data_IF_154492702319
#
_entry.id   IF_154492702319
#
_cell.length_a   1.000
_cell.length_b   1.000
_cell.length_c   1.000
_cell.angle_alpha   90.00
_cell.angle_beta   90.00
_cell.angle_gamma   90.00
#
_symmetry.space_group_name_H-M   'P 1'
#
loop_
_entity.id
_entity.type
_entity.pdbx_description
1 polymer ?
#
# COMPACT_ATOMS: atom_id res chain seq x y z
N UNK A 1 -5.85 39.23 26.35
CA UNK A 1 -6.90 38.45 25.09
C UNK A 1 -5.52 38.44 24.07
N UNK A 2 -5.33 39.35 23.72
CA UNK A 2 -4.10 38.78 22.59
C UNK A 2 -3.06 38.24 23.08
N UNK A 3 -2.50 37.94 24.31
CA UNK A 3 -1.40 37.10 24.71
C UNK A 3 -1.84 35.65 24.41
N UNK A 4 -3.10 35.58 24.82
CA UNK A 4 -3.77 33.91 24.59
C UNK A 4 -3.61 33.60 23.56
N UNK A 5 -3.88 34.58 22.43
CA UNK A 5 -4.39 34.22 20.69
C UNK A 5 -2.43 34.20 20.68
N UNK A 6 -2.00 34.69 20.76
CA UNK A 6 -0.03 34.37 20.57
C UNK A 6 0.07 32.83 20.92
N UNK A 7 -0.16 32.80 22.29
CA UNK A 7 0.32 31.17 22.48
C UNK A 7 -0.47 30.72 21.70
N UNK A 8 -1.75 30.48 21.46
CA UNK A 8 -2.12 29.81 20.92
C UNK A 8 -1.87 29.43 19.37
N UNK A 9 -1.11 30.39 18.57
CA UNK A 9 -0.91 30.24 17.60
C UNK A 9 0.73 29.63 17.45
N UNK A 10 1.43 29.39 18.58
CA UNK A 10 2.72 29.05 18.71
C UNK A 10 2.55 27.47 19.04
N UNK A 11 1.03 26.82 19.72
CA UNK A 11 0.33 25.86 20.03
C UNK A 11 0.02 25.10 18.44
N UNK A 12 -0.63 26.85 17.35
CA UNK A 12 -0.93 25.61 16.45
C UNK A 12 0.34 25.61 15.53
N UNK A 13 1.41 25.91 15.59
CA UNK A 13 2.82 25.45 14.86
C UNK A 13 2.90 24.18 14.71
N UNK A 14 3.29 24.05 16.40
CA UNK A 14 3.51 22.68 17.02
C UNK A 14 2.84 21.59 16.53
N UNK A 15 1.36 21.88 16.20
CA UNK A 15 0.18 20.97 16.27
C UNK A 15 0.28 20.90 14.45
N UNK A 16 0.56 21.50 13.78
CA UNK A 16 0.61 21.36 12.31
C UNK A 16 1.82 20.41 12.44
N UNK A 17 3.22 20.75 12.69
CA UNK A 17 4.31 20.19 12.50
C UNK A 17 3.86 18.49 13.12
N UNK A 18 3.04 18.26 14.20
CA UNK A 18 2.89 16.76 14.84
C UNK A 18 2.04 16.22 13.85
N UNK A 19 0.85 17.25 13.04
CA UNK A 19 -0.11 16.40 12.09
C UNK A 19 0.69 16.08 11.27
N UNK A 20 1.55 16.80 10.31
CA UNK A 20 2.30 16.22 9.41
C UNK A 20 3.06 15.05 9.20
N UNK A 21 3.74 15.28 10.38
CA UNK A 21 4.55 13.79 10.59
C UNK A 21 3.68 12.58 11.12
N UNK A 22 2.76 12.90 11.52
CA UNK A 22 1.39 11.72 11.60
C UNK A 22 1.12 11.55 10.38
N UNK A 23 0.88 12.25 9.73
CA UNK A 23 0.46 12.06 8.11
C UNK A 23 1.83 11.00 7.37
N UNK A 24 2.62 11.44 7.46
CA UNK A 24 3.88 11.10 6.86
C UNK A 24 3.86 9.59 7.45
N UNK A 25 3.96 9.53 8.85
CA UNK A 25 3.81 8.27 9.58
C UNK A 25 2.72 6.97 9.09
N UNK A 26 1.68 7.71 8.75
CA UNK A 26 0.49 6.78 8.17
C UNK A 26 0.76 6.86 6.68
N UNK A 27 1.02 7.48 6.05
CA UNK A 27 1.22 7.07 4.61
C UNK A 27 2.73 5.96 4.42
N UNK A 28 3.28 5.82 5.00
CA UNK A 28 4.50 4.97 5.45
C UNK A 28 3.63 3.53 5.41
N UNK A 29 3.30 3.41 6.23
CA UNK A 29 2.26 2.44 7.31
C UNK A 29 1.29 1.66 5.82
N UNK A 30 0.41 3.00 5.49
CA UNK A 30 -0.71 2.46 4.21
C UNK A 30 0.32 1.48 3.03
N UNK A 31 1.35 2.15 2.78
CA UNK A 31 2.38 1.99 1.48
C UNK A 31 2.93 0.48 1.87
N UNK A 32 3.44 0.16 2.91
CA UNK A 32 3.79 -1.40 3.44
C UNK A 32 2.23 -2.08 3.40
N UNK A 33 1.26 -1.99 3.74
CA UNK A 33 0.28 -2.55 3.34
C UNK A 33 -0.66 -2.82 2.38
N UNK A 34 -0.27 -1.82 1.04
CA UNK A 34 0.01 -2.43 0.32
C UNK A 34 0.32 -3.28 -0.49
N UNK A 35 1.65 -3.13 0.03
CA UNK A 35 2.95 -3.80 -0.74
C UNK A 35 2.47 -4.93 0.08
N UNK A 36 2.55 -5.79 1.23
CA UNK A 36 2.18 -6.45 1.70
C UNK A 36 0.60 -7.49 1.39
N UNK A 37 0.21 -6.84 1.11
CA UNK A 37 -1.26 -7.72 0.36
C UNK A 37 -1.09 -7.90 -1.11
N UNK A 38 -0.43 -7.59 -1.99
CA UNK A 38 0.03 -7.38 -3.43
C UNK A 38 1.16 -8.47 -2.86
N UNK A 39 1.75 -9.18 -1.73
CA UNK A 39 2.54 -9.92 -1.77
C UNK A 39 1.93 -11.24 -1.41
N UNK A 40 0.57 -11.28 -0.87
CA UNK A 40 -0.12 -12.57 -0.20
C UNK A 40 -0.69 -13.05 -1.73
N UNK A 41 -1.53 -11.59 -2.19
CA UNK A 41 -2.43 -12.12 -3.59
C UNK A 41 -1.01 -12.52 -4.59
N UNK A 42 -0.14 -12.95 -4.56
CA UNK A 42 0.73 -12.91 -5.91
C UNK A 42 1.61 -14.72 -5.39
N UNK A 43 1.82 -14.57 -3.88
CA UNK A 43 1.53 -15.80 -3.35
C UNK A 43 0.45 -17.13 -3.26
N UNK A 44 -0.65 -16.48 -3.51
CA UNK A 44 -2.02 -17.22 -3.59
C UNK A 44 -1.78 -17.60 -4.83
N UNK A 45 -1.33 -16.98 -6.33
CA UNK A 45 -1.52 -17.07 -7.41
C UNK A 45 -0.24 -17.80 -7.49
N UNK A 46 0.71 -17.87 -7.02
CA UNK A 46 2.07 -19.10 -7.14
C UNK A 46 1.53 -20.18 -6.44
N UNK A 47 1.00 -20.75 -5.61
CA UNK A 47 0.45 -21.85 -5.09
C UNK A 47 -0.66 -22.31 -6.13
N UNK A 48 -1.69 -21.75 -6.44
CA UNK A 48 -2.55 -21.85 -7.72
C UNK A 48 -2.02 -22.48 -8.53
N UNK A 49 -1.38 -21.97 -9.83
CA UNK A 49 -0.17 -22.18 -10.34
C UNK A 49 0.54 -23.03 -10.33
N UNK A 50 1.31 -23.66 -9.08
CA UNK A 50 2.05 -25.22 -9.07
C UNK A 50 0.86 -25.76 -8.63
N UNK A 51 -0.68 -25.77 -8.63
CA UNK A 51 -1.19 -26.74 -8.31
C UNK A 51 -1.54 -27.44 -9.77
N UNK A 52 -1.74 -26.55 -10.35
CA UNK A 52 -2.06 -26.88 -11.77
C UNK A 52 -0.90 -27.09 -12.50
N UNK A 53 -0.08 -27.04 -12.20
CA UNK A 53 1.35 -27.60 -12.79
C UNK A 53 1.55 -29.64 -12.39
N UNK A 54 0.70 -29.71 -11.16
CA UNK A 54 1.17 -30.73 -10.84
C UNK A 54 0.34 -31.91 -11.19
N UNK A 55 -1.34 -30.76 -11.32
CA UNK A 55 -2.51 -31.94 -11.83
C UNK A 55 -1.87 -32.24 -13.29
N UNK A 56 -1.68 -31.13 -14.21
CA UNK A 56 -0.99 -31.33 -15.44
C UNK A 56 0.27 -32.91 -15.61
N UNK A 57 0.83 -32.65 -14.79
CA UNK A 57 1.85 -33.67 -14.66
C UNK A 57 1.72 -35.38 -14.54
N UNK A 58 0.20 -35.28 -13.48
CA UNK A 58 -0.51 -36.64 -12.55
C UNK A 58 -1.12 -36.70 -13.97
N UNK A 59 -2.14 -35.96 -14.64
CA UNK A 59 -3.10 -36.47 -15.82
C UNK A 59 -2.25 -37.13 -17.05
N UNK A 60 -0.77 -36.23 -17.20
CA UNK A 60 -0.14 -37.44 -18.36
C UNK A 60 0.35 -38.29 -17.82
N UNK A 61 0.86 -38.77 -16.78
CA UNK A 61 1.70 -40.01 -16.15
C UNK A 61 0.25 -40.53 -16.37
N UNK A 62 -0.64 -40.65 -16.09
CA UNK A 62 -2.17 -42.02 -15.46
C UNK A 62 -2.48 -41.97 -17.10
N UNK A 63 -2.75 -41.00 -18.44
CA UNK A 63 -2.75 -41.30 -19.46
C UNK A 63 -1.72 -42.02 -20.09
N UNK A 64 -0.63 -42.15 -19.95
CA UNK A 64 0.76 -42.77 -20.22
C UNK A 64 0.74 -44.05 -19.66
N UNK A 65 0.19 -44.50 -18.56
CA UNK A 65 -0.09 -45.55 -17.74
C UNK A 65 -0.60 -46.46 -18.80
N UNK A 66 -1.79 -45.65 -19.24
CA UNK A 66 -3.29 -46.20 -19.64
C UNK A 66 -2.78 -46.92 -21.03
N UNK A 67 -2.31 -45.89 -21.84
CA UNK A 67 -1.56 -46.28 -23.33
C UNK A 67 -1.08 -47.37 -23.59
N UNK A 68 0.14 -47.34 -21.60
CA UNK A 68 1.40 -48.62 -22.36
C UNK A 68 0.48 -50.05 -21.90
N UNK A 69 -0.36 -49.71 -20.91
CA UNK A 69 -1.74 -50.81 -21.31
C UNK A 69 -2.28 -51.70 -22.19
N UNK A 70 -2.66 -50.43 -22.99
CA UNK A 70 -3.68 -50.92 -24.08
C UNK A 70 -2.65 -51.21 -25.10
N UNK A 71 -1.38 -50.78 -25.38
CA UNK A 71 -0.42 -50.84 -26.42
C UNK A 71 0.02 -52.69 -25.85
N UNK A 72 -0.38 -53.14 -24.32
CA UNK A 72 -0.14 -54.29 -24.70
C UNK A 72 -1.05 -55.23 -24.48
N UNK A 73 -2.09 -54.40 -24.53
CA UNK A 73 -3.21 -55.32 -24.97
C UNK A 73 -3.30 -55.78 -26.43
N UNK A 74 -3.32 -54.49 -27.08
CA UNK A 74 -3.42 -54.43 -28.84
C UNK A 74 -2.12 -55.82 -29.10
N UNK A 75 -0.92 -55.83 -28.83
CA UNK A 75 -0.40 -56.85 -29.33
C UNK A 75 -0.52 -58.21 -28.93
N UNK A 76 -1.34 -58.62 -27.57
CA UNK A 76 -2.08 -59.95 -27.54
C UNK A 76 -3.14 -59.75 -28.43
N UNK A 77 -3.94 -59.14 -28.53
CA UNK A 77 -4.98 -59.64 -29.60
C UNK A 77 -4.17 -59.45 -31.20
N UNK A 78 -3.83 -58.67 -31.52
CA UNK A 78 -2.92 -59.13 -33.00
C UNK A 78 -1.84 -60.31 -33.35
N UNK A 79 -1.93 -60.89 -31.69
CA UNK A 79 -0.97 -62.53 -32.18
C UNK A 79 -2.13 -63.07 -31.77
N UNK A 80 -3.12 -63.14 -31.31
CA UNK A 80 -4.27 -63.99 -31.31
C UNK A 80 -5.02 -63.96 -32.37
N UNK A 81 -4.96 -62.99 -33.22
CA UNK A 81 -5.47 -62.66 -34.91
C UNK A 81 -5.01 -63.92 -35.93
N UNK A 82 -3.17 -64.17 -35.88
CA UNK A 82 -3.01 -65.09 -36.58
C UNK A 82 -3.76 -66.14 -35.89
N UNK A 83 -4.12 -66.70 -35.00
CA UNK A 83 -4.58 -67.71 -34.89
C UNK A 83 -5.77 -68.26 -34.88
N UNK A 84 -6.79 -67.66 -35.28
CA UNK A 84 -8.08 -67.39 -35.14
C UNK A 84 -8.23 -68.15 -36.84
N UNK A 85 -9.30 -68.97 -36.88
CA UNK A 85 -9.65 -69.83 -37.71
C UNK A 85 -11.49 -69.18 -38.24
N UNK A 86 -11.77 -68.76 -36.94
CA UNK A 86 -13.15 -68.56 -37.41
C UNK A 86 -13.45 -67.39 -37.57
N UNK A 87 -14.30 -66.76 -38.91
CA UNK A 87 -14.24 -65.56 -39.52
C UNK A 87 -15.36 -64.68 -38.98
N UNK A 88 -16.21 -64.97 -37.82
CA UNK A 88 -16.64 -63.81 -37.54
C UNK A 88 -15.95 -63.41 -35.77
N UNK A 89 -14.77 -64.36 -35.05
CA UNK A 89 -14.56 -64.00 -34.10
C UNK A 89 -12.88 -62.96 -34.70
N UNK A 90 -12.44 -63.22 -35.69
CA UNK A 90 -11.66 -62.66 -36.23
C UNK A 90 -12.25 -60.93 -36.88
N UNK A 91 -13.41 -60.84 -37.74
CA UNK A 91 -14.04 -59.40 -37.64
C UNK A 91 -13.85 -58.83 -36.57
N UNK A 92 -14.49 -59.55 -35.35
CA UNK A 92 -15.02 -58.69 -33.89
C UNK A 92 -13.44 -58.37 -33.47
N UNK A 93 -12.95 -59.52 -33.25
CA UNK A 93 -11.49 -58.81 -32.38
C UNK A 93 -10.25 -57.93 -33.30
N UNK A 94 -10.53 -57.93 -34.85
CA UNK A 94 -9.93 -57.09 -35.41
C UNK A 94 -10.81 -55.65 -35.08
N UNK A 95 -12.03 -55.61 -35.48
CA UNK A 95 -12.44 -54.09 -34.88
C UNK A 95 -12.53 -53.61 -33.65
N UNK A 96 -12.39 -54.56 -32.74
CA UNK A 96 -11.94 -53.93 -30.97
C UNK A 96 -10.11 -53.66 -31.13
N UNK A 97 -9.29 -54.32 -32.30
CA UNK A 97 -7.94 -53.77 -32.27
C UNK A 97 -8.09 -52.79 -33.20
N UNK A 98 -9.02 -52.28 -34.10
CA UNK A 98 -8.46 -50.98 -34.26
C UNK A 98 -9.54 -49.81 -33.80
N UNK A 99 -10.10 -50.07 -32.97
CA UNK A 99 -11.24 -48.84 -32.08
C UNK A 99 -9.85 -48.85 -31.16
N UNK A 100 -9.37 -49.85 -30.75
CA UNK A 100 -8.13 -49.61 -29.27
C UNK A 100 -7.24 -48.66 -29.99
N UNK A 101 -6.43 -48.92 -31.01
CA UNK A 101 -5.53 -48.59 -31.62
C UNK A 101 -5.91 -47.20 -31.55
N UNK A 102 -6.89 -46.49 -32.61
CA UNK A 102 -7.64 -45.12 -32.17
C UNK A 102 -7.59 -44.46 -31.06
N UNK A 103 -8.16 -45.13 -30.02
CA UNK A 103 -8.54 -44.56 -28.90
C UNK A 103 -6.70 -44.43 -28.00
N UNK A 104 -5.66 -45.54 -28.52
CA UNK A 104 -4.64 -45.10 -27.90
C UNK A 104 -4.16 -44.19 -28.32
N UNK A 105 -4.34 -43.50 -29.49
CA UNK A 105 -3.95 -42.46 -30.52
C UNK A 105 -3.70 -41.25 -29.87
N UNK A 106 -5.81 -41.06 -29.39
CA UNK A 106 -6.04 -40.08 -29.20
C UNK A 106 -5.57 -39.89 -27.61
N UNK A 107 -5.68 -40.77 -26.92
CA UNK A 107 -4.52 -40.69 -25.63
C UNK A 107 -3.17 -40.34 -25.81
N UNK A 108 -2.30 -40.41 -26.53
CA UNK A 108 -1.13 -40.04 -26.63
C UNK A 108 -0.80 -38.74 -27.35
N UNK A 109 -2.30 -38.00 -27.91
CA UNK A 109 -2.17 -36.50 -28.25
C UNK A 109 -2.78 -35.76 -26.90
N UNK A 110 -3.83 -36.31 -26.55
CA UNK A 110 -3.63 -35.69 -24.55
C UNK A 110 -2.72 -35.77 -24.27
N UNK A 111 -2.07 -37.03 -24.04
CA UNK A 111 -0.34 -36.75 -23.33
C UNK A 111 0.16 -35.42 -23.76
N UNK A 112 0.33 -35.44 -25.29
CA UNK A 112 1.32 -33.81 -25.49
C UNK A 112 0.54 -32.79 -24.96
N UNK A 113 -0.70 -32.63 -25.46
CA UNK A 113 -1.65 -32.04 -24.88
C UNK A 113 -1.21 -31.38 -23.24
N UNK A 114 -1.10 -32.07 -22.27
CA UNK A 114 -0.83 -32.06 -20.85
C UNK A 114 0.32 -31.94 -20.67
N UNK A 115 1.16 -32.22 -21.38
CA UNK A 115 2.78 -31.85 -21.25
C UNK A 115 2.99 -30.23 -21.44
N UNK A 116 2.30 -29.91 -22.73
CA UNK A 116 2.50 -28.71 -23.17
C UNK A 116 1.44 -27.61 -21.91
N UNK A 117 0.40 -27.99 -21.73
CA UNK A 117 -0.27 -27.56 -20.91
C UNK A 117 0.77 -27.01 -19.57
N UNK A 118 1.38 -27.94 -18.74
CA UNK A 118 2.10 -27.90 -17.68
C UNK A 118 3.55 -27.24 -18.19
N UNK A 119 4.29 -27.13 -19.76
CA UNK A 119 5.37 -26.23 -19.69
C UNK A 119 4.92 -25.14 -19.40
N UNK A 120 3.85 -24.06 -19.97
CA UNK A 120 3.07 -22.93 -19.98
C UNK A 120 2.94 -22.83 -18.56
N UNK A 121 1.80 -23.30 -17.71
CA UNK A 121 1.58 -23.17 -16.39
C UNK A 121 3.30 -23.10 -15.26
N UNK A 122 4.47 -23.67 -15.58
CA UNK A 122 5.88 -23.70 -15.09
C UNK A 122 6.15 -22.46 -15.79
N UNK A 123 6.04 -22.14 -17.26
CA UNK A 123 6.40 -20.64 -17.46
C UNK A 123 6.11 -19.42 -16.51
N UNK A 124 4.96 -19.83 -16.25
CA UNK A 124 3.70 -18.73 -15.82
C UNK A 124 4.50 -18.82 -13.90
N UNK A 125 4.79 -19.92 -13.61
CA UNK A 125 4.72 -20.10 -11.89
C UNK A 125 6.69 -19.29 -11.75
N UNK A 126 7.06 -19.64 -12.74
CA UNK A 126 8.49 -18.90 -12.56
C UNK A 126 8.25 -17.47 -12.49
N UNK A 127 7.58 -16.37 -13.51
CA UNK A 127 7.30 -15.60 -13.50
C UNK A 127 6.93 -14.75 -12.84
N UNK A 128 5.79 -15.40 -12.10
CA UNK A 128 4.74 -15.45 -10.78
C UNK A 128 5.79 -15.18 -9.54
N UNK A 129 7.10 -16.45 -9.57
CA UNK A 129 7.56 -15.95 -8.48
C UNK A 129 8.87 -14.87 -8.20
N UNK A 130 9.28 -14.81 -9.57
CA UNK A 130 10.41 -13.73 -10.15
C UNK A 130 9.45 -12.45 -8.98
N UNK A 131 7.89 -12.02 -9.56
CA UNK A 131 7.73 -11.07 -9.22
C UNK A 131 7.18 -11.05 -7.46
N UNK A 132 6.90 -12.18 -7.16
CA UNK A 132 6.88 -12.04 -5.52
C UNK A 132 8.02 -11.68 -5.06
N UNK A 133 9.51 -12.23 -4.99
CA UNK A 133 10.44 -11.94 -4.78
C UNK A 133 10.67 -10.73 -4.90
N UNK A 134 10.48 -10.14 -6.19
CA UNK A 134 10.31 -8.36 -6.15
C UNK A 134 9.61 -7.42 -5.16
N UNK A 135 8.77 -8.32 -4.81
CA UNK A 135 8.16 -7.54 -4.00
C UNK A 135 8.28 -7.85 -2.89
N UNK A 136 8.41 -9.09 -2.32
CA UNK A 136 9.35 -9.31 -0.85
C UNK A 136 10.83 -8.13 -0.20
N UNK A 137 11.64 -8.38 -2.08
CA UNK A 137 12.68 -7.18 -1.60
C UNK A 137 12.81 -5.98 -1.29
N UNK A 138 11.41 -5.28 -1.83
CA UNK A 138 10.98 -3.90 -1.68
C UNK A 138 10.24 -3.98 -0.31
N UNK A 139 9.62 -4.87 0.33
CA UNK A 139 9.13 -5.33 1.59
C UNK A 139 10.14 -4.45 2.80
N UNK A 140 11.16 -6.03 2.33
CA UNK A 140 12.03 -5.81 2.98
C UNK A 140 13.11 -4.38 3.12
N UNK A 141 13.48 -4.10 1.79
CA UNK A 141 13.78 -2.61 1.55
C UNK A 141 13.03 -1.40 2.40
N UNK A 142 11.56 -1.20 2.53
CA UNK A 142 10.76 -0.35 2.90
C UNK A 142 10.84 -0.37 4.10
N UNK A 143 10.67 -1.50 4.96
CA UNK A 143 10.53 -2.11 6.65
C UNK A 143 12.34 -1.12 7.39
N UNK A 144 13.10 -1.78 6.39
CA UNK A 144 14.72 -1.27 6.73
C UNK A 144 14.81 0.21 7.02
N UNK A 145 14.28 0.83 5.72
CA UNK A 145 14.48 2.48 5.74
C UNK A 145 13.48 2.97 6.69
N UNK A 146 12.24 2.10 6.94
CA UNK A 146 11.34 2.60 8.23
C UNK A 146 11.50 2.50 9.63
N UNK A 147 12.15 1.36 9.86
CA UNK A 147 12.69 1.69 11.31
C UNK A 147 13.42 2.56 11.37
N UNK A 148 14.42 3.00 10.51
CA UNK A 148 15.68 4.56 11.22
C UNK A 148 14.51 5.43 11.10
N UNK A 149 13.91 5.76 9.94
CA UNK A 149 12.73 6.86 9.61
C UNK A 149 11.74 6.71 11.00
N UNK A 150 10.72 6.01 11.18
CA UNK A 150 10.10 5.85 12.12
C UNK A 150 10.28 6.09 13.68
N UNK A 151 11.83 5.80 13.96
CA UNK A 151 12.35 5.92 15.43
C UNK A 151 12.98 7.80 15.62
N UNK A 152 12.86 8.19 14.33
CA UNK A 152 13.40 9.27 13.98
C UNK A 152 12.01 10.33 14.09
N UNK A 153 11.11 9.60 13.52
CA UNK A 153 10.12 10.46 13.43
C UNK A 153 9.22 10.11 15.14
N UNK A 154 9.11 9.44 15.60
CA UNK A 154 8.57 9.19 17.31
C UNK A 154 9.48 10.16 18.37
N UNK A 155 11.16 10.27 18.07
CA UNK A 155 11.05 11.26 18.54
C UNK A 155 11.21 12.70 18.48
N UNK A 156 10.95 13.00 17.35
CA UNK A 156 10.77 14.13 17.28
C UNK A 156 8.86 14.73 17.35
N UNK A 157 8.30 13.11 17.57
CA UNK A 157 6.65 13.49 17.61
C UNK A 157 6.66 13.44 19.17
N UNK A 158 7.39 12.80 20.22
CA UNK A 158 7.85 13.12 21.52
C UNK A 158 8.31 14.53 21.98
N UNK A 159 9.26 14.54 21.36
CA UNK A 159 9.78 16.38 21.84
C UNK A 159 8.86 17.04 21.39
N UNK A 160 8.13 17.23 20.46
CA UNK A 160 6.55 18.41 19.65
C UNK A 160 5.76 18.21 20.98
N UNK A 161 5.59 17.20 21.21
CA UNK A 161 4.31 17.02 22.30
C UNK A 161 4.60 17.22 23.52
N UNK A 162 6.23 17.26 23.82
CA UNK A 162 6.66 18.07 25.31
C UNK A 162 6.67 19.39 25.45
N UNK A 163 6.93 19.72 24.00
CA UNK A 163 6.76 21.30 23.83
C UNK A 163 5.40 21.49 23.91
N UNK A 164 4.30 21.32 23.44
CA UNK A 164 3.10 21.85 23.41
C UNK A 164 2.19 21.67 24.58
N UNK A 165 2.99 20.34 25.42
CA UNK A 165 2.37 20.44 26.39
C UNK A 165 2.92 21.63 27.64
N UNK A 166 4.17 21.75 27.79
CA UNK A 166 4.93 23.15 28.11
C UNK A 166 4.08 24.32 27.70
N UNK A 167 3.22 24.50 26.79
CA UNK A 167 3.28 25.81 26.36
C UNK A 167 1.36 25.65 27.02
N UNK A 168 1.03 24.46 26.70
CA UNK A 168 -0.28 24.20 27.36
C UNK A 168 -0.86 24.90 28.38
N UNK A 169 -0.43 25.55 29.66
CA UNK A 169 -0.90 25.60 30.73
C UNK A 169 -0.85 27.25 30.37
N UNK A 170 -0.09 28.43 29.68
CA UNK A 170 -0.13 29.27 29.67
C UNK A 170 -1.74 30.02 28.58
N UNK A 171 -2.08 28.88 28.33
CA UNK A 171 -4.20 29.12 27.73
C UNK A 171 -5.07 28.59 28.56
N UNK A 172 -5.43 29.68 28.64
CA UNK A 172 -7.14 29.34 29.51
C UNK A 172 -7.57 28.08 29.18
N UNK A 173 -7.55 27.12 29.92
CA UNK A 173 -8.30 25.56 30.10
C UNK A 173 -9.64 25.26 28.81
N UNK A 174 -10.66 26.49 29.05
CA UNK A 174 -11.52 26.62 28.31
C UNK A 174 -11.15 26.50 26.94
N UNK A 175 -10.76 27.67 26.54
CA UNK A 175 -10.45 28.00 25.10
C UNK A 175 -9.41 27.25 24.60
N UNK A 176 -8.21 26.38 24.98
CA UNK A 176 -7.36 25.34 24.75
C UNK A 176 -8.22 24.12 24.19
N UNK A 177 -9.57 23.72 24.89
CA UNK A 177 -10.65 22.63 24.65
C UNK A 177 -11.35 22.66 23.70
N UNK A 178 -11.58 23.85 23.64
CA UNK A 178 -12.54 24.77 21.79
C UNK A 178 -11.31 24.53 21.06
N UNK A 179 -10.42 25.02 20.86
CA UNK A 179 -9.21 24.89 20.31
C UNK A 179 -8.40 23.49 19.77
N UNK A 180 -9.36 22.51 20.62
CA UNK A 180 -8.68 21.21 19.72
C UNK A 180 -10.01 20.35 19.42
N UNK A 181 -10.73 20.67 19.94
CA UNK A 181 -11.98 20.82 19.27
C UNK A 181 -12.51 20.58 17.68
N UNK A 182 -11.94 22.37 17.42
CA UNK A 182 -12.41 22.99 15.92
C UNK A 182 -10.91 22.46 15.05
N UNK A 183 -9.92 22.26 15.72
CA UNK A 183 -8.48 21.13 15.10
C UNK A 183 -8.37 20.04 14.66
N UNK A 184 -9.52 19.10 15.36
CA UNK A 184 -9.66 18.04 15.23
C UNK A 184 -10.76 17.53 13.57
N UNK A 185 -11.35 18.63 14.00
CA UNK A 185 -12.88 18.66 12.74
C UNK A 185 -11.90 19.46 11.29
N UNK A 186 -10.93 19.93 11.67
CA UNK A 186 -10.26 20.73 10.35
C UNK A 186 -8.93 20.73 10.17
N UNK A 187 -8.60 19.09 10.19
CA UNK A 187 -7.49 18.60 9.65
C UNK A 187 -6.15 19.43 10.23
N UNK A 188 -6.42 19.45 11.71
CA UNK A 188 -5.31 19.46 12.36
C UNK A 188 -5.07 21.59 12.67
N UNK A 189 -5.86 22.04 11.88
CA UNK A 189 -5.88 23.44 12.22
C UNK A 189 -6.93 24.06 12.90
N UNK A 190 -7.12 24.45 14.23
CA UNK A 190 -7.70 24.92 14.78
C UNK A 190 -7.75 26.83 14.81
N UNK A 191 -6.50 27.49 14.29
CA UNK A 191 -6.14 29.14 14.27
C UNK A 191 -6.06 29.15 13.07
N UNK A 192 -6.61 30.05 12.39
CA UNK A 192 -6.37 30.89 11.03
C UNK A 192 -5.83 32.41 11.32
N UNK A 193 -5.24 32.71 10.38
CA UNK A 193 -4.66 34.48 9.97
C UNK A 193 -5.40 34.79 9.00
N UNK A 194 -6.03 36.30 9.88
CA UNK A 194 -7.10 37.36 9.03
C UNK A 194 -6.11 38.35 8.51
N UNK A 195 -6.39 38.52 6.83
CA UNK A 195 -5.77 39.11 6.05
C UNK A 195 -6.69 39.71 5.31
N UNK A 196 -6.07 41.04 5.00
CA UNK A 196 -6.84 41.52 3.37
C UNK A 196 -8.85 41.25 3.96
N UNK A 197 -9.14 41.14 5.20
CA UNK A 197 -10.84 41.06 5.30
C UNK A 197 -11.57 39.83 5.07
N UNK A 198 -10.16 38.79 4.94
CA UNK A 198 -10.81 37.26 4.61
C UNK A 198 -9.90 36.32 5.26
N UNK A 199 -10.46 35.06 5.77
CA UNK A 199 -10.10 33.89 6.57
C UNK A 199 -8.85 33.27 5.74
N UNK A 200 -7.69 33.25 6.34
CA UNK A 200 -6.60 32.71 5.16
C UNK A 200 -7.08 30.79 4.94
N UNK A 201 -7.43 30.11 6.43
CA UNK A 201 -7.78 28.91 5.98
C UNK A 201 -8.58 28.79 5.39
N UNK A 202 -10.08 29.06 5.24
CA UNK A 202 -11.15 28.66 4.20
C UNK A 202 -11.27 29.62 3.22
N UNK A 203 -10.72 30.71 2.77
CA UNK A 203 -10.74 31.99 2.06
C UNK A 203 -12.44 32.70 1.83
N UNK A 204 -13.27 32.53 2.86
CA UNK A 204 -14.13 33.15 2.98
C UNK A 204 -14.01 34.77 3.97
N UNK A 205 -14.97 35.62 2.92
CA UNK A 205 -14.83 36.84 3.28
C UNK A 205 -15.17 37.31 4.99
N UNK A 206 -14.84 37.85 5.67
CA UNK A 206 -15.21 38.23 7.31
C UNK A 206 -15.92 39.45 7.12
N UNK A 207 -16.96 39.51 8.09
CA UNK A 207 -17.87 40.90 8.27
C UNK A 207 -16.76 41.72 8.45
N UNK A 208 -17.06 42.98 7.85
CA UNK A 208 -16.14 44.39 8.28
C UNK A 208 -15.75 44.72 9.75
N UNK A 209 -17.10 44.56 10.55
CA UNK A 209 -17.11 44.51 11.99
C UNK A 209 -16.12 43.48 12.85
N UNK A 210 -16.46 42.42 12.22
CA UNK A 210 -15.75 41.44 12.72
C UNK A 210 -14.26 41.87 12.67
N UNK A 211 -13.98 41.86 11.58
CA UNK A 211 -12.75 42.34 11.08
C UNK A 211 -11.92 43.15 11.56
N UNK A 212 -12.36 44.30 12.55
CA UNK A 212 -11.97 45.38 12.35
C UNK A 212 -12.12 44.93 14.11
N UNK A 213 -12.92 44.11 14.98
CA UNK A 213 -12.60 43.57 16.49
C UNK A 213 -11.26 42.69 16.15
N UNK A 214 -11.03 41.91 15.44
CA UNK A 214 -9.59 41.26 15.35
C UNK A 214 -8.58 41.92 15.13
N UNK A 215 -8.45 43.33 14.35
CA UNK A 215 -7.80 44.12 13.79
C UNK A 215 -7.24 44.74 15.57
N UNK A 216 -7.96 45.00 15.86
CA UNK A 216 -7.95 45.54 17.63
C UNK A 216 -7.24 44.62 18.54
N UNK A 217 -7.49 43.25 18.72
CA UNK A 217 -7.26 42.32 19.62
C UNK A 217 -7.76 42.11 20.72
N UNK A 218 -8.87 42.89 20.80
CA UNK A 218 -9.55 42.79 22.22
C UNK A 218 -10.29 41.97 22.71
N UNK A 219 -10.65 41.42 21.42
CA UNK A 219 -11.68 40.14 21.92
C UNK A 219 -10.84 39.11 21.08
N UNK A 220 -11.67 37.58 21.59
CA UNK A 220 -11.15 36.30 20.85
C UNK A 220 -12.12 35.60 20.01
N UNK A 221 -11.64 36.32 18.43
CA UNK A 221 -13.19 35.86 17.61
C UNK A 221 -12.86 34.64 16.56
N UNK A 222 -13.99 34.14 16.45
CA UNK A 222 -13.98 32.38 15.28
C UNK A 222 -14.47 32.90 13.74
N UNK A 223 -13.78 32.21 12.85
CA UNK A 223 -14.61 32.79 11.70
C UNK A 223 -16.19 32.13 12.13
N UNK A 224 -16.57 32.86 10.96
CA UNK A 224 -18.61 32.59 11.03
C UNK A 224 -18.51 31.71 9.95
N UNK A 225 -17.61 30.80 9.21
CA UNK A 225 -17.92 30.15 7.98
C UNK A 225 -17.38 28.72 8.41
N UNK A 226 -16.19 28.82 9.09
CA UNK A 226 -14.90 27.37 10.09
C UNK A 226 -15.13 26.93 10.66
N UNK A 227 -15.29 28.44 11.68
CA UNK A 227 -15.58 28.02 13.22
C UNK A 227 -13.65 27.85 14.01
N UNK A 228 -13.10 28.23 12.84
CA UNK A 228 -11.65 28.52 13.44
C UNK A 228 -11.00 29.64 14.15
N UNK A 229 -10.47 29.88 15.06
CA UNK A 229 -9.82 31.10 15.57
C UNK A 229 -9.57 32.17 15.02
N UNK A 230 -9.54 33.47 15.12
CA UNK A 230 -8.66 34.05 14.13
C UNK A 230 -7.85 35.00 15.02
N UNK A 231 -6.70 35.42 14.32
CA UNK A 231 -5.52 36.22 15.05
C UNK A 231 -5.28 37.00 13.32
N UNK A 232 -5.02 38.65 13.91
CA UNK A 232 -4.94 39.27 12.94
C UNK A 232 -3.48 38.65 12.22
N UNK A 233 -2.77 39.21 11.19
CA UNK A 233 -1.50 39.38 10.45
C UNK A 233 -0.14 40.30 11.22
N UNK A 234 -1.18 40.91 11.63
CA UNK A 234 -0.79 42.49 12.42
C UNK A 234 -0.11 41.36 14.06
N UNK A 235 -0.72 40.65 14.51
CA UNK A 235 -0.97 40.10 15.29
C UNK A 235 0.35 39.22 15.63
N UNK A 236 0.21 38.28 14.69
CA UNK A 236 0.97 36.97 14.20
C UNK A 236 2.74 37.07 14.78
N UNK A 237 3.00 36.31 15.67
CA UNK A 237 4.44 36.32 16.05
C UNK A 237 5.66 36.52 14.90
N UNK A 238 6.23 37.65 14.57
CA UNK A 238 6.96 37.25 13.46
C UNK A 238 8.27 36.46 13.90
N UNK A 239 8.54 35.28 13.05
CA UNK A 239 9.47 34.29 13.00
C UNK A 239 11.02 35.19 12.79
N UNK A 240 11.58 34.97 14.16
CA UNK A 240 12.91 35.80 14.32
C UNK A 240 13.48 34.53 12.87
N UNK A 241 13.91 35.27 11.94
CA UNK A 241 15.41 34.56 11.37
C UNK A 241 16.02 34.01 11.93
N UNK A 242 16.55 32.74 11.85
CA UNK A 242 17.42 32.07 12.75
C UNK A 242 18.67 32.54 11.85
N UNK A 243 19.36 33.39 12.75
CA UNK A 243 20.60 33.95 11.94
C UNK A 243 21.48 32.57 11.58
N UNK A 244 21.86 32.97 10.09
CA UNK A 244 22.22 31.97 9.49
C UNK A 244 24.23 32.68 10.06
N UNK A 245 24.58 31.85 10.76
CA UNK A 245 26.06 32.45 11.38
C UNK A 245 27.16 32.28 10.10
N UNK A 246 26.68 33.17 9.09
CA UNK A 246 27.86 32.91 7.98
C UNK A 246 29.13 33.20 8.75
N UNK A 247 29.81 32.39 9.53
CA UNK A 247 31.67 32.85 9.65
C UNK A 247 32.59 32.90 8.69
N UNK A 248 32.62 34.69 8.29
CA UNK A 248 34.01 34.93 7.71
C UNK A 248 34.75 34.37 7.73
N UNK A 249 35.33 33.63 7.57
CA UNK A 249 36.85 32.71 7.08
C UNK A 249 37.91 33.80 6.30
N UNK A 250 38.05 35.14 6.98
CA UNK A 250 39.23 35.60 6.16
C UNK A 250 40.65 34.90 6.08
N UNK A 251 40.48 34.90 4.64
CA UNK A 251 42.20 34.86 4.24
C UNK A 251 42.68 35.37 4.49
N UNK A 252 43.78 34.99 5.11
CA UNK A 252 44.94 35.89 5.31
C UNK A 252 46.24 34.90 4.89
N UNK A 253 46.52 35.83 3.34
CA UNK A 253 47.73 35.45 2.98
C UNK A 253 48.97 36.00 3.41
N UNK A 254 49.81 35.43 3.63
CA UNK A 254 51.44 35.99 3.97
C UNK A 254 52.27 35.10 3.11
#
# INVERSE_FOLDING_TARGET
MLEQLKKLYEIQQIDSEITELENQQSALLEKLQELEAKSEELNDQVNSIGIDVERAARDAKDLEATVEADKMKIKKWENRLNDIRNQREYQALSRETENARRLTKDNEEKILEQWAQKERHQGELEKAKEELEGIRSKISEEKTGSDSSSSDLETKLSTLRGQRAELSPDVKVSLLKRYDQVRQKRRGQGLAVASGGTCQACHMMLPPQLFNTILRGESIETCPACLRFLISETHVPQEIPAETSEETAEATTA
#
